data_IF_349536656623
#
_entry.id   IF_349536656623
#
_cell.length_a   1.000
_cell.length_b   1.000
_cell.length_c   1.000
_cell.angle_alpha   90.00
_cell.angle_beta   90.00
_cell.angle_gamma   90.00
#
_symmetry.space_group_name_H-M   'P 1'
#
loop_
_entity.id
_entity.type
_entity.pdbx_description
1 polymer ?
#
# COMPACT_ATOMS: atom_id res chain seq x y z
N UNK A 1 -76.50 -17.83 3.52
CA UNK A 1 -75.39 -18.14 4.18
C UNK A 1 -75.17 -19.44 3.60
N UNK A 2 -73.90 -19.67 2.85
CA UNK A 2 -72.92 -21.00 2.40
C UNK A 2 -73.43 -20.87 0.73
N UNK A 3 -72.66 -20.55 0.15
CA UNK A 3 -71.91 -21.01 -1.53
C UNK A 3 -70.73 -20.60 -1.73
N UNK A 4 -69.95 -19.53 -1.11
CA UNK A 4 -68.76 -19.18 -1.64
C UNK A 4 -67.38 -19.80 -1.06
N UNK A 5 -67.55 -20.52 -0.70
CA UNK A 5 -66.36 -21.17 0.63
C UNK A 5 -65.67 -22.18 -0.19
N UNK A 6 -66.04 -22.95 -1.36
CA UNK A 6 -65.48 -24.26 -1.76
C UNK A 6 -65.00 -23.99 -2.75
N UNK A 7 -65.09 -22.78 -3.54
CA UNK A 7 -64.40 -21.94 -5.08
C UNK A 7 -62.69 -22.08 -4.70
N UNK A 8 -62.30 -21.34 -3.66
CA UNK A 8 -61.24 -20.85 -2.97
C UNK A 8 -60.30 -22.18 -2.95
N UNK A 9 -60.60 -23.07 -2.19
CA UNK A 9 -59.53 -24.31 -2.51
C UNK A 9 -59.27 -24.86 -3.21
N UNK A 10 -60.02 -25.02 -4.25
CA UNK A 10 -59.46 -26.02 -5.62
C UNK A 10 -58.92 -25.49 -6.34
N UNK A 11 -58.81 -24.26 -6.19
CA UNK A 11 -57.76 -23.45 -7.30
C UNK A 11 -56.35 -23.16 -6.56
N UNK A 12 -56.75 -22.81 -5.25
CA UNK A 12 -55.38 -23.05 -4.47
C UNK A 12 -54.32 -24.30 -4.42
N UNK A 13 -55.47 -25.40 -4.32
CA UNK A 13 -54.34 -26.78 -4.91
C UNK A 13 -54.04 -27.18 -5.86
N UNK A 14 -54.53 -26.47 -7.37
CA UNK A 14 -54.40 -26.74 -8.55
C UNK A 14 -52.77 -25.64 -8.98
N UNK A 15 -52.77 -24.89 -8.15
CA UNK A 15 -51.79 -23.57 -8.45
C UNK A 15 -50.44 -24.37 -8.08
N UNK A 16 -50.35 -24.62 -6.55
CA UNK A 16 -49.75 -25.31 -5.79
C UNK A 16 -49.10 -26.67 -6.65
N UNK A 17 -50.26 -27.51 -6.98
CA UNK A 17 -49.08 -28.66 -7.86
C UNK A 17 -48.82 -27.93 -9.16
N UNK A 18 -49.00 -26.94 -9.79
CA UNK A 18 -48.49 -26.56 -10.95
C UNK A 18 -47.04 -25.57 -10.52
N UNK A 19 -47.19 -25.16 -9.68
CA UNK A 19 -45.72 -24.51 -8.94
C UNK A 19 -44.56 -25.58 -8.70
N UNK A 20 -44.69 -27.15 -8.26
CA UNK A 20 -44.43 -28.22 -7.77
C UNK A 20 -43.86 -28.54 -9.07
N UNK A 21 -44.86 -28.81 -9.83
CA UNK A 21 -44.53 -29.80 -11.02
C UNK A 21 -43.20 -28.81 -12.36
N UNK A 22 -43.50 -27.20 -12.13
CA UNK A 22 -42.39 -26.33 -12.67
C UNK A 22 -41.05 -26.70 -12.35
N UNK A 23 -41.20 -26.23 -10.70
CA UNK A 23 -39.72 -26.51 -10.02
C UNK A 23 -39.05 -27.66 -10.66
N UNK A 24 -39.80 -29.17 -10.46
CA UNK A 24 -38.97 -30.19 -10.45
C UNK A 24 -38.61 -30.37 -11.75
N UNK A 25 -39.44 -30.17 -13.05
CA UNK A 25 -38.87 -30.07 -14.43
C UNK A 25 -37.34 -28.89 -14.21
N UNK A 26 -37.37 -28.11 -13.79
CA UNK A 26 -36.23 -26.96 -13.85
C UNK A 26 -34.79 -27.75 -13.09
N UNK A 27 -35.06 -28.47 -11.72
CA UNK A 27 -34.26 -29.14 -11.21
C UNK A 27 -34.14 -30.48 -11.69
N UNK A 28 -34.40 -31.17 -12.53
CA UNK A 28 -34.13 -32.27 -13.42
C UNK A 28 -33.15 -31.85 -14.49
N UNK A 29 -33.91 -30.43 -15.07
CA UNK A 29 -32.74 -29.93 -16.29
C UNK A 29 -31.45 -30.01 -16.20
N UNK A 30 -31.61 -28.81 -14.22
CA UNK A 30 -30.50 -28.58 -13.69
C UNK A 30 -29.68 -29.57 -13.51
N UNK A 31 -30.02 -30.77 -13.05
CA UNK A 31 -29.40 -31.82 -12.72
C UNK A 31 -28.54 -32.57 -14.09
N UNK A 32 -29.12 -32.21 -14.89
CA UNK A 32 -28.48 -32.65 -16.20
C UNK A 32 -27.86 -32.50 -16.95
N UNK A 33 -27.73 -30.84 -16.83
CA UNK A 33 -26.47 -29.89 -17.11
C UNK A 33 -25.55 -30.19 -16.11
N UNK A 34 -25.75 -30.34 -15.18
CA UNK A 34 -24.59 -30.60 -14.05
C UNK A 34 -23.30 -32.15 -14.49
N UNK A 35 -24.42 -33.12 -15.12
CA UNK A 35 -24.07 -34.07 -15.01
C UNK A 35 -23.35 -34.20 -16.45
N UNK A 36 -23.38 -33.13 -17.17
CA UNK A 36 -22.94 -33.15 -18.63
C UNK A 36 -21.85 -32.08 -18.30
N UNK A 37 -21.41 -31.17 -17.54
CA UNK A 37 -20.51 -30.23 -17.10
C UNK A 37 -19.65 -31.03 -16.35
N UNK A 38 -19.93 -31.82 -15.60
CA UNK A 38 -19.36 -33.18 -14.88
C UNK A 38 -18.48 -33.80 -16.26
N UNK A 39 -19.09 -34.40 -16.79
CA UNK A 39 -18.26 -35.55 -17.95
C UNK A 39 -17.62 -34.40 -18.75
N UNK A 40 -17.64 -33.59 -19.14
CA UNK A 40 -16.83 -32.14 -19.89
C UNK A 40 -15.54 -31.77 -19.39
N UNK A 41 -15.60 -31.96 -17.62
CA UNK A 41 -14.40 -31.46 -17.15
C UNK A 41 -13.72 -32.94 -16.94
N UNK A 42 -13.86 -33.88 -16.66
CA UNK A 42 -13.65 -35.19 -16.59
C UNK A 42 -12.26 -35.23 -18.52
N UNK A 43 -13.29 -35.34 -19.03
CA UNK A 43 -12.53 -35.17 -20.43
C UNK A 43 -11.49 -33.72 -20.83
N UNK A 44 -11.61 -32.76 -20.13
CA UNK A 44 -10.63 -31.85 -20.55
C UNK A 44 -9.64 -32.02 -19.41
N UNK A 45 -9.81 -32.51 -18.20
CA UNK A 45 -8.87 -32.97 -16.96
C UNK A 45 -8.04 -34.34 -18.06
N UNK A 46 -8.14 -35.61 -18.80
CA UNK A 46 -7.40 -35.99 -19.27
C UNK A 46 -6.84 -35.69 -20.74
N UNK A 47 -7.91 -34.32 -20.87
CA UNK A 47 -6.14 -33.91 -22.47
C UNK A 47 -5.60 -33.20 -21.73
N UNK A 48 -5.80 -32.56 -20.68
CA UNK A 48 -4.33 -31.72 -19.85
C UNK A 48 -3.50 -32.90 -19.37
N UNK A 49 -3.56 -33.87 -18.35
CA UNK A 49 -2.67 -35.11 -18.20
C UNK A 49 -2.00 -35.04 -19.62
N UNK A 50 -2.77 -35.78 -20.61
CA UNK A 50 -2.13 -36.38 -21.97
C UNK A 50 -1.43 -35.03 -22.08
N UNK A 51 -1.36 -33.80 -22.26
CA UNK A 51 -0.65 -33.06 -22.47
C UNK A 51 0.40 -32.49 -21.55
N UNK A 52 0.66 -32.95 -20.70
CA UNK A 52 1.69 -32.82 -19.37
C UNK A 52 2.56 -33.83 -19.66
N UNK A 53 4.05 -33.21 -19.95
CA UNK A 53 5.20 -34.72 -19.62
C UNK A 53 5.10 -34.87 -18.33
N UNK A 54 5.30 -36.48 -18.56
CA UNK A 54 6.17 -37.11 -17.29
C UNK A 54 6.44 -36.42 -15.99
N UNK A 55 6.05 -36.40 -15.09
CA UNK A 55 6.26 -36.00 -13.97
C UNK A 55 7.24 -37.02 -13.12
N UNK A 56 8.47 -36.27 -13.40
CA UNK A 56 10.05 -36.98 -12.37
C UNK A 56 9.61 -36.15 -11.46
N UNK A 57 9.25 -37.28 -10.22
CA UNK A 57 9.67 -37.18 -8.79
C UNK A 57 10.53 -36.36 -8.40
N UNK A 58 10.27 -35.06 -7.92
CA UNK A 58 10.94 -34.35 -7.00
C UNK A 58 9.90 -32.84 -7.18
N UNK A 59 8.60 -32.72 -6.89
CA UNK A 59 7.94 -31.25 -6.88
C UNK A 59 8.54 -31.32 -4.61
N UNK A 60 9.35 -30.41 -4.98
CA UNK A 60 9.87 -29.01 -3.83
C UNK A 60 8.94 -28.21 -4.01
N UNK A 61 8.03 -28.78 -2.52
CA UNK A 61 6.79 -27.84 -1.87
C UNK A 61 7.31 -26.39 -2.23
N UNK A 62 6.77 -25.50 -2.59
CA UNK A 62 7.40 -23.59 -2.49
C UNK A 62 7.59 -23.96 -0.43
N UNK A 63 9.23 -23.53 -0.58
CA UNK A 63 9.37 -22.86 0.62
C UNK A 63 8.45 -22.25 1.38
N UNK A 64 8.06 -21.94 2.69
CA UNK A 64 7.19 -20.95 3.43
C UNK A 64 7.76 -19.30 3.36
N UNK A 65 9.09 -19.45 2.56
CA UNK A 65 9.37 -17.95 2.68
C UNK A 65 8.61 -17.01 1.48
N UNK A 66 8.48 -17.60 0.60
CA UNK A 66 7.61 -16.81 -0.75
C UNK A 66 6.44 -16.36 -0.63
N UNK A 67 5.58 -16.82 0.49
CA UNK A 67 4.25 -16.28 0.88
C UNK A 67 4.09 -14.49 2.42
N UNK A 68 4.99 -14.31 2.23
CA UNK A 68 5.31 -12.85 3.21
C UNK A 68 5.80 -11.75 2.32
N UNK A 69 5.61 -11.74 1.31
CA UNK A 69 6.31 -10.45 0.62
C UNK A 69 5.42 -10.30 -0.37
N UNK A 70 3.71 -10.13 -0.23
CA UNK A 70 2.87 -9.76 -0.89
C UNK A 70 2.49 -8.24 -0.95
N UNK A 71 3.49 -7.26 0.03
CA UNK A 71 3.30 -6.19 -0.08
C UNK A 71 4.25 -5.47 -1.09
N UNK A 72 5.42 -6.48 -1.46
CA UNK A 72 6.69 -5.96 -2.21
C UNK A 72 6.18 -6.28 -4.09
N UNK A 73 6.62 -5.42 -4.79
CA UNK A 73 6.50 -6.11 -6.51
C UNK A 73 7.94 -6.96 -5.95
N UNK A 74 7.23 -8.30 -5.66
CA UNK A 74 8.45 -9.56 -6.17
C UNK A 74 8.81 -9.77 -7.42
N UNK A 75 10.52 -9.53 -7.74
CA UNK A 75 11.10 -10.36 -8.95
C UNK A 75 9.92 -11.31 -9.27
N UNK A 76 10.00 -11.16 -10.75
CA UNK A 76 8.85 -12.46 -11.23
C UNK A 76 9.67 -13.60 -10.95
N UNK A 77 9.14 -14.76 -10.37
CA UNK A 77 10.22 -16.23 -10.85
C UNK A 77 11.21 -16.34 -11.96
N UNK A 78 12.47 -16.56 -11.85
CA UNK A 78 12.76 -16.60 -12.92
C UNK A 78 12.42 -17.85 -13.78
N UNK A 79 11.48 -17.65 -14.73
CA UNK A 79 11.29 -19.15 -15.27
C UNK A 79 12.51 -19.04 -16.44
N UNK A 80 13.42 -20.74 -15.61
CA UNK A 80 14.38 -21.16 -16.17
C UNK A 80 14.38 -21.63 -17.85
N UNK A 81 13.98 -20.76 -19.08
CA UNK A 81 13.35 -20.85 -20.05
C UNK A 81 13.94 -19.83 -21.00
N UNK A 82 14.48 -20.48 -22.23
CA UNK A 82 15.55 -19.31 -23.00
C UNK A 82 13.87 -18.87 -24.12
N UNK A 83 13.07 -18.35 -23.60
CA UNK A 83 12.29 -17.68 -23.86
C UNK A 83 12.04 -16.31 -23.64
N UNK A 84 11.27 -15.51 -24.07
CA UNK A 84 10.61 -14.28 -23.38
C UNK A 84 9.00 -14.37 -22.14
N UNK A 85 9.21 -14.43 -21.05
CA UNK A 85 8.35 -15.09 -20.01
C UNK A 85 7.67 -13.78 -20.08
N UNK A 86 6.46 -14.23 -19.51
CA UNK A 86 5.09 -13.14 -19.37
C UNK A 86 4.40 -13.94 -18.04
N UNK A 87 4.20 -13.13 -16.93
CA UNK A 87 3.86 -13.68 -15.89
C UNK A 87 2.74 -12.36 -15.05
N UNK A 88 1.35 -12.73 -14.40
CA UNK A 88 0.63 -11.66 -13.76
C UNK A 88 0.59 -12.43 -12.54
N UNK A 89 0.27 -11.53 -11.45
CA UNK A 89 0.51 -11.75 -10.31
C UNK A 89 -0.91 -10.76 -9.34
N UNK A 90 -1.13 -11.08 -8.18
CA UNK A 90 -1.85 -10.15 -7.41
C UNK A 90 -2.90 -10.15 -6.61
N UNK A 91 -3.59 -9.87 -5.89
CA UNK A 91 -4.59 -10.51 -5.41
C UNK A 91 -5.87 -9.41 -5.14
N UNK A 92 -6.96 -10.34 -4.72
CA UNK A 92 -8.78 -9.53 -4.45
C UNK A 92 -8.76 -9.09 -3.00
N UNK A 93 -9.11 -8.07 -2.86
CA UNK A 93 -9.00 -7.83 -1.42
C UNK A 93 -10.14 -7.24 -0.69
N UNK A 94 -11.50 -7.66 0.09
CA UNK A 94 -12.60 -6.53 0.60
C UNK A 94 -11.96 -6.58 2.16
N UNK A 95 -12.09 -4.93 2.73
CA UNK A 95 -11.82 -4.64 4.05
C UNK A 95 -12.98 -4.26 4.05
N UNK A 96 -13.14 -4.12 5.01
CA UNK A 96 -14.50 -4.19 6.25
C UNK A 96 -13.93 -2.86 7.61
N UNK A 97 -13.64 -1.86 7.73
CA UNK A 97 -13.01 -0.57 8.72
C UNK A 97 -14.42 -0.11 9.64
N UNK A 98 -14.18 -0.31 11.11
CA UNK A 98 -14.87 0.54 11.89
C UNK A 98 -13.69 1.38 12.35
N UNK A 99 -14.31 2.71 12.01
CA UNK A 99 -13.35 3.87 13.28
C UNK A 99 -13.79 4.55 13.79
N UNK A 100 -13.48 4.89 15.14
CA UNK A 100 -13.53 5.88 15.86
C UNK A 100 -12.71 6.73 16.06
N UNK A 101 -12.96 8.19 15.71
CA UNK A 101 -12.60 9.52 16.02
C UNK A 101 -12.50 10.27 16.93
N UNK A 102 -11.94 10.98 17.86
CA UNK A 102 -11.95 11.44 19.40
C UNK A 102 -12.58 12.89 18.64
N UNK A 103 -12.29 13.66 17.48
CA UNK A 103 -12.44 14.60 17.59
C UNK A 103 -12.72 15.55 15.83
N UNK A 104 -14.08 14.65 15.85
CA UNK A 104 -14.69 15.00 14.90
C UNK A 104 -14.51 14.16 13.55
N UNK A 105 -15.47 14.65 12.50
CA UNK A 105 -15.22 13.99 11.57
C UNK A 105 -13.84 14.39 10.43
N UNK A 106 -13.32 13.13 9.91
CA UNK A 106 -12.20 13.80 8.74
C UNK A 106 -12.50 14.34 7.61
N UNK A 107 -11.62 15.38 7.71
CA UNK A 107 -11.47 15.99 6.11
C UNK A 107 -11.59 15.36 4.78
N UNK A 108 -10.73 14.35 5.06
CA UNK A 108 -10.61 13.33 3.58
C UNK A 108 -11.40 12.18 3.42
N UNK A 109 -11.81 11.62 2.48
CA UNK A 109 -12.14 10.41 1.94
C UNK A 109 -11.49 9.15 2.25
N UNK A 110 -10.07 9.42 1.66
CA UNK A 110 -9.30 8.20 1.65
C UNK A 110 -8.76 7.79 2.78
N UNK A 111 -8.82 8.67 4.06
CA UNK A 111 -8.56 7.77 5.77
C UNK A 111 -9.61 7.05 6.14
N UNK A 112 -10.93 6.85 5.24
CA UNK A 112 -11.79 5.96 5.58
C UNK A 112 -11.32 4.34 4.81
N UNK A 113 -10.93 4.39 3.79
CA UNK A 113 -10.26 3.00 3.25
C UNK A 113 -8.49 3.04 4.00
N UNK A 114 -7.88 3.20 4.23
CA UNK A 114 -6.78 3.35 4.96
C UNK A 114 -5.52 4.20 6.13
N UNK A 115 -5.25 3.88 6.76
CA UNK A 115 -4.90 4.89 7.76
C UNK A 115 -3.96 6.46 6.73
N UNK A 116 -3.93 7.47 7.21
CA UNK A 116 -3.69 8.65 6.57
C UNK A 116 -3.91 9.61 8.08
N UNK A 117 -2.51 9.20 8.85
CA UNK A 117 -2.44 10.56 9.57
C UNK A 117 -2.61 11.61 10.05
N UNK A 118 -1.98 12.18 9.07
CA UNK A 118 -2.38 13.78 8.49
C UNK A 118 -3.55 13.92 8.74
N UNK A 119 -4.73 13.42 8.02
CA UNK A 119 -6.38 13.52 7.98
C UNK A 119 -6.90 13.07 9.36
N UNK A 120 -6.26 12.90 10.43
CA UNK A 120 -6.88 12.69 11.94
C UNK A 120 -7.12 13.86 12.45
N UNK A 121 -8.68 14.05 12.57
CA UNK A 121 -9.30 15.60 13.35
C UNK A 121 -8.48 15.65 14.30
N UNK A 122 -8.50 16.86 14.68
CA UNK A 122 -8.05 18.06 16.08
C UNK A 122 -8.61 18.92 16.31
N UNK A 123 -9.77 18.90 16.92
CA UNK A 123 -10.40 19.98 17.36
C UNK A 123 -9.69 20.81 18.47
N UNK A 124 -9.95 22.00 18.60
CA UNK A 124 -9.70 23.62 19.79
C UNK A 124 -10.48 22.91 20.84
N UNK A 125 -11.22 22.47 20.84
CA UNK A 125 -12.63 22.66 21.65
C UNK A 125 -13.62 21.57 22.16
N UNK A 126 -13.86 20.40 22.50
CA UNK A 126 -15.17 19.80 22.64
C UNK A 126 -16.15 19.02 21.39
N UNK A 127 -15.13 18.67 20.55
CA UNK A 127 -15.84 18.21 19.11
C UNK A 127 -16.05 16.94 19.42
N UNK A 128 -17.53 16.51 19.22
CA UNK A 128 -17.75 14.85 19.46
C UNK A 128 -17.26 14.30 18.82
N UNK A 129 -17.02 12.95 19.52
CA UNK A 129 -16.46 12.11 18.59
C UNK A 129 -17.35 11.22 17.29
N UNK A 130 -16.47 10.50 16.14
CA UNK A 130 -16.87 10.48 15.29
C UNK A 130 -16.79 8.64 14.88
N UNK A 131 -17.98 7.77 14.72
CA UNK A 131 -17.70 6.65 14.18
C UNK A 131 -17.74 6.63 12.75
N UNK A 132 -17.23 5.71 12.02
CA UNK A 132 -17.37 5.24 10.84
C UNK A 132 -17.12 3.48 10.23
N UNK A 133 -18.14 3.17 9.21
CA UNK A 133 -17.86 2.09 8.87
C UNK A 133 -17.79 2.03 7.06
N UNK A 134 -16.99 1.67 6.86
CA UNK A 134 -16.54 1.41 5.37
C UNK A 134 -15.94 0.06 4.64
N UNK A 135 -16.78 -0.09 3.60
CA UNK A 135 -16.29 -1.57 3.35
C UNK A 135 -15.31 -1.09 1.50
N UNK A 136 -14.49 -1.72 1.97
CA UNK A 136 -13.69 -0.99 0.49
C UNK A 136 -13.03 -2.45 0.12
N UNK A 137 -12.93 -2.43 -1.47
CA UNK A 137 -12.33 -3.52 -2.02
C UNK A 137 -11.12 -2.59 -2.94
N UNK A 138 -10.87 -1.57 -2.89
CA UNK A 138 -9.90 -0.73 -4.24
C UNK A 138 -8.48 -1.14 -3.62
N UNK A 139 -8.14 -1.91 -2.53
CA UNK A 139 -7.13 -2.35 -2.22
C UNK A 139 -6.38 -3.37 -2.97
N UNK A 140 -7.45 -4.06 -3.96
CA UNK A 140 -7.20 -5.22 -4.57
C UNK A 140 -5.91 -4.10 -6.03
N UNK A 141 -5.36 -5.32 -6.35
CA UNK A 141 -3.93 -5.27 -7.15
C UNK A 141 -3.99 -6.02 -8.18
N UNK A 142 -3.05 -6.21 -9.05
CA UNK A 142 -2.74 -6.84 -10.27
C UNK A 142 -1.25 -5.60 -10.73
N UNK A 143 -0.64 -6.91 -11.01
CA UNK A 143 0.81 -6.99 -11.46
C UNK A 143 1.24 -7.85 -12.77
N UNK A 144 2.11 -7.48 -13.71
CA UNK A 144 2.21 -7.71 -15.03
C UNK A 144 3.89 -7.18 -14.93
N UNK A 145 4.30 -8.89 -15.43
CA UNK A 145 5.25 -8.57 -15.70
C UNK A 145 6.05 -9.19 -16.32
N UNK A 146 7.17 -8.70 -17.38
CA UNK A 146 8.34 -9.27 -19.02
C UNK A 146 9.11 -9.83 -18.21
N UNK A 147 9.91 -10.87 -18.74
CA UNK A 147 11.55 -11.55 -18.01
C UNK A 147 12.36 -11.80 -19.67
N UNK A 148 12.63 -10.95 -20.65
CA UNK A 148 13.32 -11.32 -21.46
C UNK A 148 15.21 -11.16 -21.46
N UNK A 149 15.82 -12.38 -21.92
CA UNK A 149 17.43 -12.75 -22.13
C UNK A 149 17.55 -12.26 -23.64
N UNK A 150 18.82 -11.10 -23.54
CA UNK A 150 18.69 -10.35 -25.23
C UNK A 150 21.02 -10.43 -24.92
N UNK A 151 21.10 -10.34 -26.00
CA UNK A 151 22.38 -10.01 -26.00
C UNK A 151 23.31 -9.33 -25.63
N UNK A 152 22.61 -8.32 -24.74
CA UNK A 152 23.20 -7.24 -24.31
C UNK A 152 22.49 -7.31 -22.69
N UNK A 153 21.90 -8.29 -22.28
CA UNK A 153 21.86 -8.68 -20.79
C UNK A 153 20.27 -9.17 -20.70
N UNK A 154 20.04 -8.93 -19.37
CA UNK A 154 18.44 -9.52 -18.76
C UNK A 154 17.38 -8.24 -19.22
N UNK A 155 16.52 -8.18 -19.10
CA UNK A 155 16.13 -6.98 -19.68
C UNK A 155 14.46 -8.05 -18.86
N UNK A 156 13.99 -7.04 -17.54
CA UNK A 156 12.66 -7.18 -17.03
C UNK A 156 11.77 -6.20 -16.89
N UNK A 157 10.38 -6.33 -16.66
CA UNK A 157 9.29 -5.09 -16.43
C UNK A 157 8.49 -5.24 -15.57
N UNK A 158 7.99 -4.63 -14.72
CA UNK A 158 6.69 -4.66 -14.41
C UNK A 158 5.66 -3.37 -14.03
N UNK A 159 4.86 -3.84 -14.16
CA UNK A 159 3.64 -2.80 -14.08
C UNK A 159 2.21 -3.51 -12.83
N UNK A 160 2.31 -2.45 -12.06
CA UNK A 160 1.26 -2.68 -10.80
C UNK A 160 0.49 -1.75 -10.52
N UNK A 161 -0.92 -1.86 -10.80
CA UNK A 161 -1.88 -1.00 -10.45
C UNK A 161 -2.98 -1.72 -9.28
N UNK A 162 -3.79 -0.68 -8.65
CA UNK A 162 -4.87 -0.50 -7.48
C UNK A 162 -5.62 0.82 -7.83
N UNK A 163 -6.79 0.26 -6.84
CA UNK A 163 -7.64 1.46 -6.95
C UNK A 163 -7.71 2.32 -5.81
N UNK A 164 -6.48 2.08 -5.10
CA UNK A 164 -6.66 3.05 -3.92
C UNK A 164 -6.39 4.53 -4.29
N UNK A 165 -7.25 5.25 -3.53
CA UNK A 165 -6.56 6.92 -3.69
C UNK A 165 -7.58 7.28 -4.95
N UNK A 166 -8.23 6.28 -5.35
CA UNK A 166 -9.19 6.96 -6.70
C UNK A 166 -10.80 7.92 -6.43
N UNK A 167 -10.24 9.14 -7.15
CA UNK A 167 -11.52 10.10 -6.85
C UNK A 167 -12.48 9.70 -7.83
N UNK A 168 -12.57 9.07 -8.45
CA UNK A 168 -14.08 8.65 -9.68
C UNK A 168 -14.92 8.07 -8.85
N UNK A 169 -16.22 8.02 -9.04
CA UNK A 169 -17.18 7.28 -8.98
C UNK A 169 -17.31 7.33 -7.02
N UNK A 170 -18.77 6.68 -6.56
CA UNK A 170 -18.93 7.39 -5.75
C UNK A 170 -20.25 6.17 -5.75
N UNK A 171 -20.22 5.50 -4.22
CA UNK A 171 -21.87 4.58 -4.08
C UNK A 171 -23.14 4.72 -4.13
N UNK A 172 -23.22 6.36 -4.55
CA UNK A 172 -24.56 6.95 -5.69
C UNK A 172 -24.31 6.70 -6.58
N UNK A 173 -23.36 6.26 -7.82
CA UNK A 173 -23.28 5.87 -8.70
C UNK A 173 -22.77 4.97 -9.37
N UNK A 174 -21.80 4.07 -8.60
CA UNK A 174 -21.75 2.94 -9.29
C UNK A 174 -20.60 2.44 -8.82
N UNK A 175 -19.83 2.85 -7.78
CA UNK A 175 -18.75 2.52 -7.30
C UNK A 175 -17.29 2.54 -8.03
N UNK A 176 -17.59 3.40 -9.32
CA UNK A 176 -16.63 3.42 -10.49
C UNK A 176 -15.29 3.97 -10.02
N UNK A 177 -14.19 3.27 -9.57
CA UNK A 177 -13.07 3.45 -9.18
C UNK A 177 -12.28 3.27 -9.91
N UNK A 178 -11.24 4.37 -10.27
CA UNK A 178 -9.97 4.59 -11.34
C UNK A 178 -9.05 3.69 -11.30
N UNK A 179 -7.99 3.13 -11.84
CA UNK A 179 -6.79 2.39 -11.33
C UNK A 179 -5.45 3.85 -11.53
N UNK A 180 -4.97 3.16 -10.40
CA UNK A 180 -3.70 3.82 -9.52
C UNK A 180 -2.59 3.28 -10.48
N UNK A 181 -1.70 4.19 -11.19
CA UNK A 181 -0.20 3.08 -11.38
C UNK A 181 0.53 3.18 -10.02
N UNK A 182 1.27 1.90 -9.59
CA UNK A 182 1.85 1.87 -8.31
C UNK A 182 3.44 1.90 -8.77
N UNK A 183 3.56 0.61 -9.68
CA UNK A 183 4.97 0.76 -10.34
C UNK A 183 4.91 0.55 -12.05
N UNK A 184 5.73 1.05 -12.54
CA UNK A 184 5.98 1.08 -13.73
C UNK A 184 7.43 1.04 -14.12
N UNK A 185 8.21 0.49 -14.33
CA UNK A 185 9.67 0.66 -14.76
C UNK A 185 10.33 -0.99 -15.63
N UNK A 186 10.98 -0.65 -16.29
CA UNK A 186 12.11 -1.93 -16.75
C UNK A 186 13.25 -1.49 -16.02
N UNK A 187 13.86 -3.06 -15.18
CA UNK A 187 14.95 -3.07 -14.95
C UNK A 187 15.95 -4.20 -16.05
N UNK A 188 17.45 -3.36 -16.67
CA UNK A 188 18.08 -3.69 -17.56
C UNK A 188 19.01 -4.35 -16.56
N UNK A 189 19.02 -5.95 -16.53
CA UNK A 189 20.52 -6.05 -15.79
C UNK A 189 21.56 -6.33 -16.53
N UNK A 190 22.91 -5.17 -17.17
CA UNK A 190 23.91 -5.49 -17.51
C UNK A 190 24.67 -6.30 -17.60
N UNK A 191 25.01 -6.80 -16.34
CA UNK A 191 25.88 -7.87 -15.61
C UNK A 191 25.21 -8.95 -14.30
N UNK A 192 26.24 -9.52 -13.41
CA UNK A 192 25.21 -10.34 -12.28
C UNK A 192 25.62 -8.78 -11.23
N UNK A 193 26.62 -7.97 -11.30
CA UNK A 193 26.95 -6.44 -10.82
C UNK A 193 26.44 -5.70 -10.34
N UNK A 194 25.86 -5.29 -12.17
CA UNK A 194 24.95 -3.90 -12.88
C UNK A 194 23.72 -3.95 -13.02
N UNK A 195 22.44 -3.27 -12.79
CA UNK A 195 21.64 -3.23 -13.26
C UNK A 195 21.62 -1.25 -13.39
N UNK A 196 20.28 -1.12 -14.45
CA UNK A 196 19.99 0.06 -14.71
C UNK A 196 18.16 -0.23 -14.60
N UNK A 197 17.95 0.51 -13.34
CA UNK A 197 16.50 0.52 -13.96
C UNK A 197 15.70 2.07 -13.97
N UNK A 198 14.94 2.08 -14.80
CA UNK A 198 14.29 3.36 -15.27
C UNK A 198 12.07 3.44 -15.06
N UNK A 199 11.84 4.13 -14.22
CA UNK A 199 10.85 4.09 -14.52
C UNK A 199 10.08 4.60 -13.44
N UNK A 200 9.00 4.15 -12.70
CA UNK A 200 7.89 4.40 -11.22
C UNK A 200 8.30 3.51 -10.81
N UNK A 201 8.81 3.72 -9.45
CA UNK A 201 9.08 2.36 -8.31
C UNK A 201 9.34 3.06 -6.66
N UNK A 202 9.29 2.13 -5.81
CA UNK A 202 9.73 2.55 -4.70
C UNK A 202 10.97 3.39 -4.95
N UNK A 203 11.16 4.51 -4.14
CA UNK A 203 12.38 5.43 -3.60
C UNK A 203 13.31 4.22 -3.18
N UNK A 204 14.58 4.99 -4.08
CA UNK A 204 16.21 4.41 -3.80
C UNK A 204 16.44 4.24 -1.90
N UNK A 205 15.62 5.65 -1.52
CA UNK A 205 15.94 5.79 0.06
C UNK A 205 15.08 5.07 0.94
N UNK A 206 14.15 3.90 0.36
CA UNK A 206 13.58 3.29 1.24
C UNK A 206 14.07 1.64 1.62
N UNK A 207 14.26 0.84 2.15
CA UNK A 207 14.57 -0.21 1.96
C UNK A 207 12.37 -1.10 2.50
N UNK A 208 11.91 -1.54 1.10
CA UNK A 208 11.04 -1.97 1.05
C UNK A 208 10.50 -3.34 2.24
N UNK A 209 11.89 -4.18 2.37
CA UNK A 209 11.74 -5.91 3.40
C UNK A 209 11.32 -5.04 4.66
N UNK A 210 12.10 -4.02 5.23
CA UNK A 210 12.17 -3.43 6.26
C UNK A 210 10.38 -2.99 6.94
N UNK A 211 9.68 -2.74 5.82
CA UNK A 211 8.46 -2.48 6.08
C UNK A 211 7.58 -3.55 6.79
N UNK A 212 7.05 -3.25 7.81
CA UNK A 212 6.07 -3.85 8.87
C UNK A 212 4.52 -5.09 8.32
N UNK A 213 4.68 -6.40 8.17
CA UNK A 213 3.66 -6.62 7.74
C UNK A 213 2.27 -6.76 8.30
N UNK A 214 1.44 -5.85 7.80
CA UNK A 214 0.37 -5.00 8.28
C UNK A 214 -1.03 -5.09 6.92
N UNK A 215 -2.54 -5.50 7.54
CA UNK A 215 -3.19 -5.39 6.65
C UNK A 215 -3.66 -3.76 6.20
N UNK A 216 -3.64 -2.77 6.77
CA UNK A 216 -3.46 -1.29 6.26
C UNK A 216 -2.04 -1.18 5.51
N UNK A 217 -2.65 -1.03 3.80
CA UNK A 217 -1.25 -0.91 3.18
C UNK A 217 -0.54 0.37 3.60
N UNK A 218 -0.63 1.21 3.94
CA UNK A 218 0.18 2.44 4.12
C UNK A 218 0.75 2.00 5.68
N UNK A 219 0.28 1.35 6.14
CA UNK A 219 1.56 0.74 7.46
C UNK A 219 1.88 1.89 8.70
N UNK A 220 2.80 2.29 8.86
CA UNK A 220 3.16 2.66 10.14
C UNK A 220 3.67 4.51 9.72
N UNK A 221 3.28 5.22 10.83
CA UNK A 221 3.84 6.73 10.22
C UNK A 221 5.09 7.52 9.93
N UNK A 222 5.83 6.74 11.18
CA UNK A 222 7.39 7.04 10.81
C UNK A 222 8.57 6.17 10.00
N UNK A 223 7.83 5.98 8.54
CA UNK A 223 8.80 4.73 7.73
C UNK A 223 8.81 5.77 6.50
N UNK A 224 9.80 5.78 5.48
CA UNK A 224 9.95 6.14 4.47
C UNK A 224 9.07 5.13 3.55
N UNK A 225 8.23 6.21 2.66
CA UNK A 225 7.45 5.54 2.10
C UNK A 225 7.03 6.11 1.00
N UNK A 226 8.04 6.10 -0.21
CA UNK A 226 7.05 7.10 -1.54
C UNK A 226 7.39 6.19 -2.23
N UNK A 227 6.28 6.57 -3.87
CA UNK A 227 6.96 6.01 -5.05
C UNK A 227 6.79 7.25 -6.13
N UNK A 228 8.04 7.12 -6.83
CA UNK A 228 8.01 8.13 -8.11
C UNK A 228 8.58 7.58 -9.06
N UNK A 229 8.63 8.13 -10.40
CA UNK A 229 9.73 8.17 -11.37
C UNK A 229 11.16 8.72 -10.91
N UNK A 230 11.99 7.60 -11.12
CA UNK A 230 13.46 7.33 -11.05
C UNK A 230 14.26 7.16 -12.18
N UNK A 231 15.44 7.31 -12.07
CA UNK A 231 16.29 6.55 -12.82
C UNK A 231 17.45 5.79 -11.69
N UNK A 232 17.58 4.47 -11.65
CA UNK A 232 18.90 3.96 -10.32
C UNK A 232 19.87 3.04 -11.25
N UNK A 233 20.97 2.95 -10.75
CA UNK A 233 21.94 2.70 -11.12
C UNK A 233 22.45 1.79 -10.13
N UNK A 234 22.37 0.41 -10.10
CA UNK A 234 22.77 -0.41 -8.91
C UNK A 234 24.29 -0.78 -9.49
N UNK A 235 25.27 -1.15 -8.61
CA UNK A 235 26.52 -1.71 -8.39
C UNK A 235 26.37 -2.42 -7.08
N UNK A 236 26.55 -4.06 -7.34
CA UNK A 236 27.20 -4.84 -5.83
C UNK A 236 25.47 -4.30 -5.02
N UNK A 237 26.59 -4.12 -4.25
CA UNK A 237 25.36 -3.28 -3.17
C UNK A 237 25.22 -2.23 -2.96
N UNK A 238 26.00 -1.40 -3.42
CA UNK A 238 25.66 0.17 -4.17
C UNK A 238 24.26 0.55 -5.03
N UNK A 239 23.29 1.44 -4.32
CA UNK A 239 22.63 2.04 -5.16
C UNK A 239 22.95 3.26 -5.55
N UNK A 240 22.61 4.24 -6.57
CA UNK A 240 22.76 5.38 -7.11
C UNK A 240 21.68 5.70 -7.83
N UNK A 241 20.81 6.93 -7.31
CA UNK A 241 19.45 7.46 -8.11
C UNK A 241 19.33 8.83 -8.17
N UNK A 242 18.42 9.05 -9.56
CA UNK A 242 17.90 10.36 -9.18
C UNK A 242 16.82 10.29 -9.56
N UNK A 243 15.80 10.68 -8.96
CA UNK A 243 14.45 10.83 -8.67
C UNK A 243 13.65 11.93 -8.39
N UNK A 244 12.32 11.75 -9.00
CA UNK A 244 11.40 13.05 -9.63
C UNK A 244 11.46 14.27 -8.50
N UNK A 245 11.77 15.08 -8.19
CA UNK A 245 11.73 16.05 -7.47
C UNK A 245 10.23 17.02 -7.35
N UNK A 246 9.68 16.59 -5.99
CA UNK A 246 8.64 17.87 -6.02
C UNK A 246 9.04 18.42 -4.28
N UNK A 247 8.69 19.68 -4.38
CA UNK A 247 8.82 20.42 -2.81
C UNK A 247 6.89 20.69 -2.27
N UNK A 248 7.15 20.72 -0.93
CA UNK A 248 6.16 20.43 0.01
C UNK A 248 5.86 21.54 1.12
N UNK A 249 5.31 22.68 0.86
CA UNK A 249 5.71 23.56 2.00
C UNK A 249 4.53 24.28 2.09
N UNK A 250 4.10 24.63 3.68
CA UNK A 250 3.16 25.23 3.83
C UNK A 250 3.19 26.43 3.84
N UNK A 251 2.38 27.32 3.43
CA UNK A 251 2.22 29.13 2.99
C UNK A 251 2.25 28.68 1.29
N UNK A 252 2.34 28.25 0.75
CA UNK A 252 2.63 28.27 -0.66
C UNK A 252 1.56 27.17 -1.11
N UNK A 253 1.03 27.35 -2.56
CA UNK A 253 0.06 26.69 -2.81
C UNK A 253 1.20 25.63 -4.03
N UNK A 254 -0.05 24.31 -4.07
CA UNK A 254 1.27 23.19 -4.52
C UNK A 254 1.49 23.80 -6.44
N UNK A 255 0.92 24.49 -6.74
CA UNK A 255 1.47 25.12 -8.19
C UNK A 255 2.55 26.04 -8.37
N UNK A 256 2.91 26.51 -7.47
CA UNK A 256 3.76 27.82 -7.11
C UNK A 256 5.18 27.04 -6.88
N UNK A 257 5.08 25.63 -6.33
CA UNK A 257 6.22 24.56 -6.15
C UNK A 257 7.37 24.11 -8.05
N UNK A 258 8.46 24.98 -7.85
CA UNK A 258 8.89 24.46 -8.96
C UNK A 258 9.73 23.69 -8.68
N UNK A 259 10.22 22.97 -9.83
CA UNK A 259 11.06 21.04 -9.90
C UNK A 259 12.15 21.27 -11.05
N UNK A 260 13.25 21.80 -10.21
CA UNK A 260 14.48 22.22 -10.76
C UNK A 260 15.58 21.11 -11.32
N UNK A 261 15.90 20.47 -10.29
CA UNK A 261 16.75 19.61 -9.99
C UNK A 261 16.35 18.20 -9.53
N UNK A 262 17.01 17.13 -9.81
CA UNK A 262 16.21 15.69 -9.45
C UNK A 262 16.60 15.47 -7.65
N UNK A 263 15.96 15.14 -6.92
CA UNK A 263 16.68 14.36 -5.66
C UNK A 263 17.52 13.11 -5.86
N UNK A 264 18.64 13.51 -5.11
CA UNK A 264 19.77 12.39 -5.00
C UNK A 264 19.63 11.93 -4.42
N UNK A 265 19.64 10.44 -4.41
CA UNK A 265 19.72 9.22 -3.59
C UNK A 265 20.63 8.29 -3.70
N UNK A 266 21.84 7.78 -2.33
CA UNK A 266 22.95 6.88 -2.21
C UNK A 266 22.51 5.90 -1.53
N UNK A 267 22.49 4.51 -1.60
CA UNK A 267 22.15 3.48 -1.18
C UNK A 267 22.94 2.63 -0.78
N UNK A 268 23.92 2.11 0.36
CA UNK A 268 24.52 0.68 0.27
C UNK A 268 23.64 -0.51 1.63
N UNK A 269 23.88 -1.28 0.54
CA UNK A 269 22.52 -2.89 1.18
C UNK A 269 23.74 -3.84 1.51
N UNK A 270 23.48 -3.77 2.91
CA UNK A 270 24.29 -5.25 3.57
C UNK A 270 23.65 -6.04 4.18
N UNK A 271 24.39 -7.12 4.69
CA UNK A 271 23.69 -8.51 5.55
C UNK A 271 24.76 -9.11 6.38
N UNK A 272 24.17 -9.21 7.63
CA UNK A 272 25.55 -10.20 9.34
C UNK A 272 24.40 -10.74 8.97
N UNK A 273 24.91 -12.15 8.64
CA UNK A 273 24.49 -13.26 9.45
C UNK A 273 22.83 -13.11 8.70
N UNK A 274 21.62 -13.10 9.77
CA UNK A 274 19.86 -13.29 9.11
C UNK A 274 19.56 -11.72 9.06
N UNK A 275 20.56 -10.47 9.41
CA UNK A 275 20.20 -9.70 9.38
C UNK A 275 20.11 -8.65 8.10
N UNK A 276 19.43 -8.57 7.14
CA UNK A 276 19.68 -7.63 6.18
C UNK A 276 19.64 -6.09 6.55
N UNK A 277 20.03 -5.45 6.25
CA UNK A 277 20.16 -3.80 6.84
C UNK A 277 21.02 -2.85 5.40
N UNK A 278 20.09 -1.42 5.86
CA UNK A 278 20.36 -1.02 4.61
C UNK A 278 20.28 0.72 5.03
N UNK A 279 21.52 1.27 4.51
CA UNK A 279 21.89 2.93 4.94
C UNK A 279 21.53 3.43 3.75
N UNK A 280 21.08 4.77 3.84
CA UNK A 280 20.87 5.60 2.59
C UNK A 280 21.09 6.88 3.71
N UNK A 281 21.04 8.02 1.92
CA UNK A 281 21.18 9.18 2.00
C UNK A 281 20.41 10.00 0.91
N UNK A 282 20.10 11.07 1.12
CA UNK A 282 19.54 11.88 0.26
C UNK A 282 19.54 12.96 -0.09
N UNK A 283 19.97 13.93 -1.10
CA UNK A 283 20.04 15.33 -0.99
C UNK A 283 19.11 15.73 -1.74
N UNK A 284 18.69 16.80 -1.38
CA UNK A 284 17.10 17.68 -2.21
C UNK A 284 16.98 19.03 -2.11
N UNK A 285 16.96 19.75 -3.56
CA UNK A 285 16.64 21.09 -3.75
C UNK A 285 15.33 21.11 -3.42
N UNK A 286 14.65 22.22 -2.21
CA UNK A 286 13.63 22.45 -2.31
C UNK A 286 13.27 24.26 -3.18
N UNK A 287 12.08 24.14 -3.52
CA UNK A 287 12.48 25.60 -3.95
C UNK A 287 10.44 26.04 -4.38
N UNK A 288 10.12 27.18 -4.32
CA UNK A 288 9.09 28.07 -4.62
C UNK A 288 9.07 29.30 -5.95
N UNK A 289 8.15 29.19 -6.94
CA UNK A 289 8.27 30.30 -6.86
C UNK A 289 6.57 31.11 -7.41
N UNK A 290 6.56 32.32 -6.39
CA UNK A 290 5.21 32.66 -6.66
C UNK A 290 5.40 34.49 -7.50
N UNK A 291 4.34 34.18 -8.34
CA UNK A 291 4.04 35.55 -9.15
C UNK A 291 2.73 35.95 -9.17
N UNK A 292 2.57 37.20 -8.43
CA UNK A 292 1.64 38.45 -7.77
C UNK A 292 1.29 39.37 -8.61
N UNK A 293 0.54 39.65 -8.82
CA UNK A 293 -0.18 40.95 -10.22
C UNK A 293 0.03 41.86 -9.04
N UNK A 294 1.48 42.78 -9.77
CA UNK A 294 1.48 44.23 -9.40
C UNK A 294 1.96 43.92 -7.99
N UNK A 295 2.81 43.28 -7.22
CA UNK A 295 4.28 42.98 -6.46
C UNK A 295 5.13 41.89 -7.29
N UNK A 296 6.07 42.14 -6.34
CA UNK A 296 7.17 41.60 -6.72
C UNK A 296 7.31 39.58 -6.71
N UNK A 297 7.84 39.33 -7.78
CA UNK A 297 8.24 37.72 -7.75
C UNK A 297 8.51 37.41 -6.23
N UNK A 298 7.95 36.48 -5.70
CA UNK A 298 8.64 35.76 -4.18
C UNK A 298 9.01 34.38 -5.14
N UNK A 299 10.32 34.19 -4.19
CA UNK A 299 10.90 33.01 -4.77
C UNK A 299 12.33 33.18 -3.63
N UNK A 300 12.22 31.14 -3.56
CA UNK A 300 13.68 30.54 -2.86
C UNK A 300 13.93 29.85 -3.20
N UNK A 301 15.00 29.15 -2.86
CA UNK A 301 15.27 27.87 -2.91
C UNK A 301 16.47 27.49 -1.74
N UNK A 302 16.47 26.38 -1.38
CA UNK A 302 17.04 25.84 -0.18
C UNK A 302 17.63 24.29 -0.53
N UNK A 303 18.89 23.54 0.09
CA UNK A 303 19.20 22.46 0.03
C UNK A 303 18.88 21.62 1.25
N UNK A 304 18.06 20.19 1.10
CA UNK A 304 17.97 20.04 2.48
C UNK A 304 18.58 18.13 1.90
N UNK A 305 18.47 17.74 3.20
CA UNK A 305 18.85 16.39 3.47
C UNK A 305 18.03 15.37 4.23
N UNK A 306 18.58 14.35 4.07
CA UNK A 306 17.91 13.00 4.44
C UNK A 306 19.33 11.66 4.80
N UNK A 307 18.52 10.69 5.96
CA UNK A 307 19.46 9.31 6.26
C UNK A 307 18.30 8.53 6.49
N UNK A 308 18.59 7.42 6.08
CA UNK A 308 17.93 6.16 6.49
C UNK A 308 18.52 5.17 6.79
N UNK A 309 18.67 4.17 7.96
CA UNK A 309 18.95 3.09 8.59
C UNK A 309 17.71 2.31 8.75
N UNK A 310 17.69 1.01 8.20
CA UNK A 310 16.67 -0.11 7.78
C UNK A 310 16.85 -1.71 7.93
N UNK A 311 16.38 -2.05 8.35
CA UNK A 311 17.00 -3.88 7.96
C UNK A 311 15.37 -4.71 8.48
N UNK A 312 15.57 -5.94 8.46
CA UNK A 312 14.97 -7.37 8.60
C UNK A 312 15.72 -8.08 9.04
N UNK A 313 15.56 -8.60 10.61
CA UNK A 313 16.50 -10.03 11.15
C UNK A 313 14.83 -10.59 11.26
N UNK A 314 15.53 -12.21 10.70
CA UNK A 314 14.77 -13.42 10.78
C UNK A 314 15.03 -14.23 11.35
N UNK A 315 14.57 -15.11 12.56
CA UNK A 315 15.05 -15.82 13.13
C UNK A 315 13.91 -17.01 13.60
N UNK A 316 14.27 -18.13 13.01
CA UNK A 316 13.21 -19.55 13.44
C UNK A 316 12.09 -19.23 12.29
N UNK A 317 10.68 -18.68 13.61
CA UNK A 317 9.38 -18.46 13.24
C UNK A 317 9.38 -16.70 13.50
N UNK A 318 10.54 -16.19 14.19
CA UNK A 318 9.89 -14.68 14.19
C UNK A 318 10.91 -13.50 13.24
N UNK A 319 9.93 -12.92 12.71
CA UNK A 319 10.28 -11.88 11.60
C UNK A 319 10.22 -10.32 12.21
N UNK A 320 11.49 -9.64 12.97
CA UNK A 320 12.11 -8.26 13.39
C UNK A 320 12.32 -7.10 11.70
N UNK A 321 11.88 -6.03 11.99
CA UNK A 321 12.00 -5.36 11.50
C UNK A 321 11.43 -3.77 12.19
N UNK A 322 12.87 -2.90 11.34
CA UNK A 322 12.88 -1.39 11.41
C UNK A 322 13.43 -0.60 10.65
N UNK A 323 13.12 0.54 10.99
CA UNK A 323 13.30 1.97 10.31
C UNK A 323 13.49 2.92 11.21
N UNK A 324 14.87 3.72 11.15
CA UNK A 324 15.22 5.03 11.11
C UNK A 324 15.31 6.08 10.56
N UNK A 325 14.38 7.35 9.73
CA UNK A 325 15.08 7.99 9.38
C UNK A 325 14.94 9.61 10.28
N UNK A 326 16.14 10.49 9.32
CA UNK A 326 16.29 11.95 10.21
C UNK A 326 16.83 12.55 8.91
N UNK A 327 16.23 13.89 8.81
CA UNK A 327 16.51 15.03 8.15
C UNK A 327 15.91 15.86 7.94
N UNK A 328 16.51 17.66 7.77
CA UNK A 328 15.61 18.54 7.22
C UNK A 328 14.99 17.90 5.45
N UNK A 329 13.66 18.84 5.36
CA UNK A 329 13.07 18.26 4.35
C UNK A 329 13.03 17.02 4.27
N UNK A 330 12.80 16.19 4.40
CA UNK A 330 12.32 15.04 4.48
C UNK A 330 10.45 14.47 4.46
N UNK A 331 9.97 15.62 4.61
CA UNK A 331 8.59 15.57 3.82
C UNK A 331 7.91 14.64 3.24
N UNK A 332 7.83 14.83 1.84
CA UNK A 332 7.41 13.29 0.78
C UNK A 332 7.84 12.43 0.96
N UNK A 333 8.91 12.20 1.96
CA UNK A 333 9.77 10.68 1.82
C UNK A 333 9.29 10.45 3.33
N UNK A 334 8.36 10.68 3.76
CA UNK A 334 7.79 10.16 5.03
C UNK A 334 6.17 9.90 4.95
N UNK A 335 6.18 8.60 5.63
CA UNK A 335 4.61 8.48 5.41
C UNK A 335 3.62 9.28 4.83
N UNK A 336 3.56 9.24 3.63
CA UNK A 336 2.23 9.48 3.27
C UNK A 336 2.21 11.19 3.34
N UNK A 337 3.27 11.97 3.05
CA UNK A 337 3.94 13.40 3.80
C UNK A 337 3.06 13.45 4.64
N UNK A 338 3.35 13.07 6.04
CA UNK A 338 2.95 13.01 7.22
C UNK A 338 2.92 14.48 7.34
N UNK A 339 4.36 14.86 7.50
CA UNK A 339 4.55 16.46 7.52
C UNK A 339 5.15 16.98 5.95
N UNK A 340 4.65 18.48 5.79
CA UNK A 340 5.62 19.25 4.58
C UNK A 340 6.87 19.09 4.35
N UNK A 341 7.77 19.99 3.87
CA UNK A 341 9.42 19.70 3.93
C UNK A 341 9.96 21.48 4.82
N UNK A 342 8.91 22.00 5.08
CA UNK A 342 9.04 23.42 5.37
C UNK A 342 7.63 24.36 5.54
N UNK A 343 8.20 25.74 5.55
CA UNK A 343 7.48 26.42 5.22
C UNK A 343 7.77 28.04 4.28
N UNK A 344 6.89 28.77 4.21
CA UNK A 344 7.37 29.88 3.38
C UNK A 344 7.02 31.26 4.21
N UNK A 345 8.28 31.75 5.24
CA UNK A 345 7.85 32.75 5.92
C UNK A 345 7.95 34.11 5.25
N UNK A 346 7.13 35.43 6.24
CA UNK A 346 6.60 36.14 5.92
C UNK A 346 7.15 36.90 5.07
N UNK A 347 8.87 37.23 5.18
CA UNK A 347 9.96 37.86 4.33
C UNK A 347 9.90 36.68 3.03
N UNK A 348 9.17 36.04 2.83
CA UNK A 348 9.87 34.80 1.61
C UNK A 348 10.45 33.76 1.16
N UNK A 349 11.30 33.74 2.61
CA UNK A 349 12.06 32.82 2.79
C UNK A 349 11.60 31.41 3.17
N UNK A 350 12.55 30.38 2.61
CA UNK A 350 12.13 29.05 2.76
C UNK A 350 13.09 28.53 4.35
N UNK A 351 11.81 28.16 5.28
CA UNK A 351 12.93 27.44 6.81
C UNK A 351 12.13 25.83 6.53
N UNK A 352 13.41 24.83 6.67
CA UNK A 352 12.91 23.24 6.38
C UNK A 352 12.47 22.90 8.32
N UNK A 353 11.94 22.02 8.32
CA UNK A 353 11.64 21.10 9.54
C UNK A 353 12.98 19.88 9.64
N UNK A 354 13.71 20.26 10.66
CA UNK A 354 14.22 19.03 11.51
C UNK A 354 13.00 17.61 11.63
N UNK A 355 13.03 16.29 10.67
CA UNK A 355 12.50 15.57 10.89
C UNK A 355 12.73 14.29 11.16
N UNK A 356 12.13 13.70 12.47
CA UNK A 356 12.46 12.61 12.98
C UNK A 356 11.31 11.59 12.39
N UNK A 357 11.67 10.03 11.75
CA UNK A 357 10.95 9.02 11.71
C UNK A 357 11.12 7.89 12.54
N UNK A 358 10.24 6.87 13.01
CA UNK A 358 11.07 5.74 13.15
C UNK A 358 10.12 4.46 13.25
N UNK A 359 10.39 3.73 13.13
CA UNK A 359 9.17 2.25 13.46
C UNK A 359 10.15 0.92 14.06
N UNK A 360 9.05 0.27 14.85
CA UNK A 360 9.60 -1.35 14.93
C UNK A 360 8.86 -2.21 14.50
N UNK A 361 8.91 -3.22 14.46
CA UNK A 361 7.35 -4.50 14.36
C UNK A 361 8.32 -5.93 14.63
N UNK A 362 7.49 -6.88 15.00
CA UNK A 362 7.26 -8.08 15.17
C UNK A 362 6.70 -8.80 14.46
N UNK A 363 6.54 -9.70 13.93
CA UNK A 363 5.93 -10.70 13.45
C UNK A 363 6.29 -12.31 13.78
N UNK A 364 5.37 -12.79 14.01
CA UNK A 364 5.45 -14.22 14.34
C UNK A 364 4.69 -15.46 13.53
N UNK A 365 4.79 -16.47 13.16
CA UNK A 365 4.34 -17.46 12.13
C UNK A 365 4.46 -18.95 13.68
N UNK A 366 3.11 -18.50 14.05
CA UNK A 366 2.53 -19.77 15.07
C UNK A 366 2.88 -21.17 14.46
N UNK A 367 1.92 -21.33 12.91
CA UNK A 367 1.90 -22.37 12.31
C UNK A 367 1.88 -22.18 10.84
N UNK A 368 1.25 -22.78 9.93
CA UNK A 368 1.71 -22.74 8.55
C UNK A 368 0.35 -21.99 8.42
N UNK A 369 -0.91 -21.99 9.35
CA UNK A 369 -1.89 -21.03 8.97
C UNK A 369 -1.69 -20.10 9.75
N UNK A 370 -1.37 -19.45 10.62
CA UNK A 370 -1.16 -18.38 11.69
C UNK A 370 -0.49 -17.73 12.07
N UNK A 371 -0.10 -16.43 12.06
CA UNK A 371 0.57 -15.48 12.34
C UNK A 371 0.00 -14.37 13.00
N UNK A 372 0.59 -14.24 13.85
CA UNK A 372 -0.11 -12.78 14.26
C UNK A 372 1.48 -11.49 14.85
N UNK A 373 0.78 -10.09 14.52
CA UNK A 373 2.46 -9.59 14.71
C UNK A 373 2.05 -7.91 15.45
N UNK A 374 2.56 -7.31 15.67
CA UNK A 374 2.73 -5.85 16.29
C UNK A 374 3.60 -4.73 15.27
N UNK A 375 2.93 -3.70 15.42
CA UNK A 375 4.10 -2.48 14.74
C UNK A 375 4.02 -1.25 15.97
N UNK A 376 5.30 -0.82 16.02
CA UNK A 376 4.99 0.56 16.49
C UNK A 376 5.83 1.68 15.98
N UNK A 377 5.26 2.92 15.63
CA UNK A 377 6.13 3.76 15.12
C UNK A 377 5.32 5.58 15.42
N UNK A 378 6.71 6.16 15.41
CA UNK A 378 6.35 7.79 15.53
C UNK A 378 7.29 8.62 14.76
N UNK A 379 6.62 9.69 14.22
CA UNK A 379 7.39 10.78 13.77
C UNK A 379 7.49 12.08 13.79
N UNK A 380 8.56 12.94 14.06
CA UNK A 380 8.18 14.28 14.60
C UNK A 380 8.61 15.23 13.49
N UNK A 381 7.83 16.59 13.94
CA UNK A 381 8.92 17.52 13.06
C UNK A 381 9.16 18.69 13.75
N UNK A 382 10.29 19.12 13.75
CA UNK A 382 10.67 20.59 14.86
C UNK A 382 10.48 21.55 14.43
N UNK A 383 9.11 22.62 14.41
CA UNK A 383 8.48 23.34 13.70
C UNK A 383 8.83 25.15 13.94
N UNK A 384 9.11 25.43 13.36
CA UNK A 384 9.39 26.93 13.39
C UNK A 384 7.87 27.85 14.60
N UNK A 385 8.29 28.69 15.14
CA UNK A 385 7.36 29.25 16.26
C UNK A 385 6.21 30.36 15.49
N UNK A 386 5.38 30.37 16.20
CA UNK A 386 4.90 31.70 15.47
C UNK A 386 5.25 32.89 15.00
N UNK A 387 6.39 32.92 15.61
CA UNK A 387 7.07 34.41 15.39
C UNK A 387 7.56 34.18 13.99
N UNK A 388 8.19 32.89 13.21
CA UNK A 388 8.18 32.29 12.39
C UNK A 388 7.27 32.74 10.90
N UNK A 389 6.29 31.93 11.43
CA UNK A 389 5.02 31.81 10.75
C UNK A 389 3.70 31.51 11.47
N UNK A 390 2.73 32.47 11.50
CA UNK A 390 1.65 32.69 12.45
C UNK A 390 0.70 31.47 12.70
N UNK A 391 0.79 30.52 11.58
CA UNK A 391 -0.34 28.86 11.73
C UNK A 391 0.56 28.45 11.96
N UNK A 392 1.78 28.33 12.78
CA UNK A 392 2.87 26.93 12.92
C UNK A 392 1.72 26.38 14.50
N UNK A 393 1.40 26.91 15.32
CA UNK A 393 0.82 26.38 16.48
C UNK A 393 -0.73 25.35 15.69
N UNK A 394 -1.05 25.49 14.29
CA UNK A 394 -2.05 24.15 14.15
C UNK A 394 -1.23 23.56 13.07
N UNK A 395 0.12 23.66 13.21
CA UNK A 395 0.74 22.43 12.48
C UNK A 395 1.30 21.12 12.91
N UNK A 396 1.25 19.78 12.50
CA UNK A 396 1.64 18.60 13.03
C UNK A 396 2.58 18.77 13.75
N UNK A 397 3.07 19.08 15.33
CA UNK A 397 4.22 18.31 15.95
C UNK A 397 4.45 16.55 15.73
N UNK A 398 3.96 15.81 15.69
CA UNK A 398 3.89 14.20 16.32
C UNK A 398 2.57 13.49 15.90
N UNK A 399 3.57 12.50 15.06
CA UNK A 399 2.37 11.38 15.23
C UNK A 399 2.76 10.06 15.46
N UNK A 400 1.87 9.12 16.02
CA UNK A 400 2.22 7.73 17.05
C UNK A 400 0.92 6.67 16.39
N UNK A 401 1.67 5.53 16.15
CA UNK A 401 0.70 4.54 15.63
C UNK A 401 1.46 2.94 15.90
N UNK A 402 0.12 2.74 16.84
CA UNK A 402 0.64 1.14 16.89
C UNK A 402 -0.54 0.54 16.52
N UNK A 403 -0.05 -0.83 15.82
CA UNK A 403 -0.74 -1.68 15.02
C UNK A 403 -0.49 -3.46 15.97
N UNK A 404 -1.57 -4.06 15.66
CA UNK A 404 -1.81 -5.37 16.11
C UNK A 404 -2.93 -5.88 15.27
N UNK A 405 -2.01 -7.46 14.55
CA UNK A 405 -3.10 -8.21 13.56
C UNK A 405 -2.64 -9.48 13.66
N UNK A 406 -3.94 -9.68 13.26
CA UNK A 406 -3.96 -11.22 13.01
C UNK A 406 -4.01 -12.11 11.69
N UNK A 407 -3.74 -12.99 11.10
CA UNK A 407 -3.60 -13.15 10.13
C UNK A 407 -4.22 -14.80 9.99
N UNK A 408 -5.28 -14.99 9.70
CA UNK A 408 -5.38 -17.15 9.14
C UNK A 408 -5.43 -17.27 7.73
N UNK A 409 -4.48 -18.49 7.76
CA UNK A 409 -4.69 -18.96 5.82
C UNK A 409 -5.23 -19.90 5.73
N UNK A 410 -6.53 -20.44 5.87
CA UNK A 410 -6.80 -21.65 5.25
C UNK A 410 -6.68 -22.55 4.35
N UNK A 411 -5.98 -22.08 2.86
CA UNK A 411 -5.13 -22.08 1.81
C UNK A 411 -4.16 -21.51 1.50
N UNK A 412 -3.35 -22.12 0.86
CA UNK A 412 -2.43 -20.89 0.16
C UNK A 412 -2.69 -19.82 -0.73
N UNK A 413 -3.46 -19.42 -0.99
CA UNK A 413 -4.39 -18.69 -1.65
C UNK A 413 -5.42 -17.75 -1.04
N UNK A 414 -6.17 -18.14 -0.12
CA UNK A 414 -6.94 -17.23 1.07
C UNK A 414 -6.66 -17.22 2.15
N UNK A 415 -6.42 -15.80 2.35
CA UNK A 415 -5.86 -15.02 3.94
C UNK A 415 -7.36 -14.45 4.44
N UNK A 416 -7.36 -14.46 5.33
CA UNK A 416 -8.50 -13.57 6.51
C UNK A 416 -8.07 -12.74 7.55
N UNK A 417 -8.10 -11.73 7.66
CA UNK A 417 -7.30 -11.08 8.86
C UNK A 417 -7.89 -10.36 9.71
N UNK A 418 -7.74 -9.45 10.71
CA UNK A 418 -7.95 -8.66 11.73
C UNK A 418 -6.82 -8.25 11.87
N UNK A 419 -6.73 -6.56 12.07
CA UNK A 419 -5.88 -5.53 12.56
C UNK A 419 -6.44 -4.12 13.49
N UNK A 420 -5.63 -4.12 14.51
CA UNK A 420 -6.58 -3.24 15.41
C UNK A 420 -5.60 -2.04 15.14
N UNK A 421 -5.37 -0.86 14.93
CA UNK A 421 -5.19 0.22 14.49
C UNK A 421 -5.42 2.11 15.80
N UNK A 422 -4.09 1.92 16.43
CA UNK A 422 -4.34 3.03 17.17
C UNK A 422 -3.56 4.15 16.50
N UNK A 423 -3.96 5.36 16.02
CA UNK A 423 -3.42 6.66 15.89
C UNK A 423 -3.55 7.76 16.47
N UNK A 424 -2.56 8.84 16.57
CA UNK A 424 -2.75 10.00 17.74
C UNK A 424 -1.97 11.39 16.64
N UNK A 425 -2.51 12.15 16.12
CA UNK A 425 -1.69 13.17 15.67
C UNK A 425 -1.81 14.28 17.37
N UNK A 426 -0.75 14.91 17.13
CA UNK A 426 -0.70 15.98 18.12
C UNK A 426 -0.18 17.20 17.45
N UNK A 427 -0.88 18.72 17.15
CA UNK A 427 -0.37 19.87 17.22
C UNK A 427 0.71 20.98 17.78
N UNK A 428 1.64 21.44 17.44
CA UNK A 428 2.44 22.29 18.48
C UNK A 428 1.69 22.98 19.11
N UNK A 429 0.31 23.57 19.28
CA UNK A 429 -0.20 24.03 20.17
C UNK A 429 -0.58 23.43 21.26
N UNK A 430 -0.19 21.83 21.33
CA UNK A 430 -0.38 20.95 22.64
C UNK A 430 -2.01 20.43 22.09
N UNK A 431 -2.75 20.70 21.23
CA UNK A 431 -3.89 19.82 20.91
C UNK A 431 -3.85 18.40 20.13
N UNK A 432 -4.95 17.48 20.57
CA UNK A 432 -4.38 15.95 20.15
C UNK A 432 -5.27 15.40 18.88
N UNK A 433 -5.47 14.97 18.23
CA UNK A 433 -6.73 13.87 18.46
C UNK A 433 -6.28 12.53 17.87
N UNK A 434 -7.19 11.57 17.93
CA UNK A 434 -6.60 9.88 17.59
C UNK A 434 -7.84 9.32 16.79
N UNK A 435 -7.45 8.02 16.04
CA UNK A 435 -8.02 7.20 15.68
C UNK A 435 -7.96 5.69 16.49
N UNK A 436 -9.07 5.12 16.88
CA UNK A 436 -9.55 3.69 16.80
C UNK A 436 -10.21 3.24 15.57
N UNK A 437 -9.41 2.05 15.10
CA UNK A 437 -9.88 1.15 14.00
C UNK A 437 -9.91 -0.06 14.47
N UNK A 438 -10.59 -0.68 13.45
CA UNK A 438 -10.52 -2.24 13.70
C UNK A 438 -10.70 -2.42 11.94
N UNK A 439 -9.79 -3.00 11.73
CA UNK A 439 -9.86 -3.91 10.20
C UNK A 439 -10.23 -5.28 9.85
N UNK A 440 -10.90 -5.54 9.33
CA UNK A 440 -11.40 -6.97 9.08
C UNK A 440 -10.98 -7.34 7.32
N UNK A 441 -10.17 -8.18 7.16
CA UNK A 441 -9.91 -8.10 5.46
C UNK A 441 -9.84 -9.53 5.05
N UNK A 442 -10.12 -9.77 4.00
CA UNK A 442 -9.99 -11.36 3.01
C UNK A 442 -9.70 -10.90 1.52
N UNK A 443 -8.47 -11.85 1.72
CA UNK A 443 -7.54 -11.59 0.96
C UNK A 443 -7.42 -12.97 -0.43
N UNK A 444 -7.58 -12.76 -1.77
CA UNK A 444 -7.62 -13.97 -2.42
C UNK A 444 -6.38 -13.70 -3.42
N UNK A 445 -5.06 -14.30 -3.16
CA UNK A 445 -3.44 -14.20 -4.63
C UNK A 445 -4.26 -15.14 -5.35
N UNK A 446 -4.21 -14.47 -6.59
CA UNK A 446 -4.12 -14.71 -8.25
C UNK A 446 -2.83 -15.35 -7.67
N UNK A 447 -2.90 -16.65 -8.79
CA UNK A 447 -1.25 -16.81 -9.04
C UNK A 447 -1.09 -17.05 -10.15
#
# INVERSE_FOLDING_TARGET
MSRSKICCFGVICTLMVAVTSVRAEEVEALEARIATLESELVALRSIVEALLPPSGDNAVLPTPEQVVAVNEPQRPPSSVGSGAGFSYQGFIQLDTLLSDYSDGRPNGSAIEDFLIPSDIPVAADGASGFRSTNMSAKTTRFAFATDHLTSAGRVSSLLELDFALSSQGNERISNSWSSRLRHAYVDWQLSEQNSLLAGQTWTTFMRAEARPALWDMTGSVGQSFNRQPLIRWRHNRWSLAAENPATRLEGVPYEREQRAVPDLVVRYDGETGALGWTVAGLLRQLNYREERQGEPTREDEVMGYALSFAGNWQTGANDFRFMLNYGDALGRYMGLNAFNDGVVTADGSIRTFDQFGGLISWSRRFSPRWQAGVALSGAWADVPGEDVYDAAGLMPESYATGHFNLWYRPTPSLALGSEYIRAVKRLENGNSGSLDRLMLSVRYNLK
#
